data_IF_642627105515
#
_entry.id   IF_642627105515
#
_cell.length_a   1.000
_cell.length_b   1.000
_cell.length_c   1.000
_cell.angle_alpha   90.00
_cell.angle_beta   90.00
_cell.angle_gamma   90.00
#
_symmetry.space_group_name_H-M   'P 1'
#
loop_
_entity.id
_entity.type
_entity.pdbx_description
1 polymer ?
#
# COMPACT_ATOMS: atom_id res chain seq x y z
N UNK A 1 12.99 -6.24 -24.23
CA UNK A 1 13.61 -7.47 -23.74
C UNK A 1 11.64 -8.15 -23.19
N UNK A 2 11.04 -8.96 -23.47
CA UNK A 2 10.26 -9.46 -23.51
C UNK A 2 10.26 -10.23 -21.78
N UNK A 3 9.01 -9.84 -21.12
CA UNK A 3 8.95 -10.30 -19.96
C UNK A 3 8.85 -11.89 -19.70
N UNK A 4 9.54 -12.16 -18.81
CA UNK A 4 9.08 -14.06 -18.57
C UNK A 4 7.95 -14.00 -17.91
N UNK A 5 6.68 -15.30 -18.41
CA UNK A 5 5.95 -15.30 -17.50
C UNK A 5 6.10 -15.56 -16.19
N UNK A 6 7.07 -15.69 -15.24
CA UNK A 6 7.53 -15.48 -14.35
C UNK A 6 7.64 -14.05 -13.49
N UNK A 7 7.97 -12.85 -13.93
CA UNK A 7 7.53 -11.80 -14.21
C UNK A 7 6.21 -11.18 -14.08
N UNK A 8 5.39 -11.42 -14.77
CA UNK A 8 3.83 -11.38 -14.73
C UNK A 8 3.05 -12.07 -13.71
N UNK A 9 3.40 -13.33 -13.49
CA UNK A 9 2.62 -14.31 -12.57
C UNK A 9 3.44 -13.48 -10.77
N UNK A 10 4.22 -12.86 -11.11
CA UNK A 10 4.55 -12.42 -9.31
C UNK A 10 4.23 -11.13 -9.23
N UNK A 11 3.92 -10.36 -10.23
CA UNK A 11 3.09 -8.88 -10.13
C UNK A 11 1.80 -9.51 -9.86
N UNK A 12 0.85 -10.59 -10.27
CA UNK A 12 -0.38 -10.89 -10.17
C UNK A 12 -0.24 -11.11 -8.77
N UNK A 13 0.68 -11.77 -8.29
CA UNK A 13 0.71 -12.20 -7.05
C UNK A 13 0.29 -11.19 -6.16
N UNK A 14 1.31 -10.22 -6.48
CA UNK A 14 1.61 -9.05 -5.43
C UNK A 14 0.49 -8.35 -5.28
N UNK A 15 -0.34 -7.70 -6.67
CA UNK A 15 -1.41 -7.32 -6.28
C UNK A 15 -2.91 -8.09 -5.91
N UNK A 16 -2.65 -8.93 -5.86
CA UNK A 16 -3.94 -10.41 -5.35
C UNK A 16 -3.64 -10.23 -3.09
N UNK A 17 -1.85 -9.95 -3.27
CA UNK A 17 -1.62 -9.80 -1.68
C UNK A 17 -2.47 -8.67 -1.15
N UNK A 18 -1.96 -7.40 -1.86
CA UNK A 18 -2.25 -6.19 -1.84
C UNK A 18 -4.03 -5.88 -0.95
N UNK A 19 -4.73 -6.79 -2.38
CA UNK A 19 -5.98 -7.07 -2.18
C UNK A 19 -6.50 -7.14 -0.95
N UNK A 20 -5.65 -8.46 -0.76
CA UNK A 20 -6.63 -9.99 0.91
C UNK A 20 -6.26 -8.59 1.79
N UNK A 21 -4.87 -8.02 1.85
CA UNK A 21 -4.71 -7.27 2.89
C UNK A 21 -5.90 -5.80 2.97
N UNK A 22 -6.16 -5.60 1.86
CA UNK A 22 -7.45 -4.47 1.99
C UNK A 22 -8.79 -5.56 2.76
N UNK A 23 -8.81 -6.50 2.14
CA UNK A 23 -10.30 -7.26 2.33
C UNK A 23 -10.18 -7.73 4.04
N UNK A 24 -9.09 -8.09 4.66
CA UNK A 24 -8.66 -8.28 5.70
C UNK A 24 -8.76 -6.92 7.08
N UNK A 25 -7.88 -5.84 6.54
CA UNK A 25 -8.60 -4.90 7.12
C UNK A 25 -9.89 -4.14 7.52
N UNK A 26 -10.59 -4.90 6.05
CA UNK A 26 -11.88 -4.04 6.01
C UNK A 26 -12.80 -4.97 7.53
N UNK A 27 -12.30 -6.62 7.13
CA UNK A 27 -12.99 -7.60 8.24
C UNK A 27 -12.92 -7.23 9.60
N UNK A 28 -11.27 -6.61 9.73
CA UNK A 28 -10.79 -6.09 10.98
C UNK A 28 -11.83 -5.20 11.25
N UNK A 29 -11.75 -4.22 10.46
CA UNK A 29 -12.99 -2.59 10.75
C UNK A 29 -14.23 -2.81 10.95
N UNK A 30 -14.58 -4.38 10.69
CA UNK A 30 -16.40 -4.43 10.91
C UNK A 30 -16.44 -4.92 12.18
N UNK A 31 -15.50 -5.85 12.65
CA UNK A 31 -15.63 -6.96 13.89
C UNK A 31 -14.66 -6.64 14.64
N UNK A 32 -13.99 -5.65 14.73
CA UNK A 32 -12.91 -5.17 15.56
C UNK A 32 -12.60 -6.75 16.62
N UNK A 33 -12.60 -7.38 16.53
CA UNK A 33 -12.31 -8.97 17.27
C UNK A 33 -10.51 -8.34 18.13
N UNK A 34 -9.86 -8.25 17.42
CA UNK A 34 -8.32 -7.48 18.47
C UNK A 34 -8.16 -6.28 18.17
N UNK A 35 -7.45 -5.83 19.01
CA UNK A 35 -7.31 -4.00 19.32
C UNK A 35 -6.47 -3.86 18.03
N UNK A 36 -6.37 -2.65 17.93
CA UNK A 36 -5.45 -2.48 16.42
C UNK A 36 -4.19 -2.23 16.98
N UNK A 37 -3.60 -2.02 18.26
CA UNK A 37 -2.51 -2.36 17.76
C UNK A 37 -1.67 -3.33 17.60
N UNK A 38 -2.72 -4.79 18.03
CA UNK A 38 -2.21 -6.00 17.59
C UNK A 38 -2.50 -6.28 16.42
N UNK A 39 -3.60 -5.60 15.80
CA UNK A 39 -3.76 -5.55 14.11
C UNK A 39 -2.67 -5.25 13.41
N UNK A 40 -2.20 -3.98 14.01
CA UNK A 40 -1.40 -3.20 13.36
C UNK A 40 0.25 -3.75 13.10
N UNK A 41 0.88 -5.15 13.77
CA UNK A 41 1.80 -5.47 14.19
C UNK A 41 1.90 -7.05 12.86
N UNK A 42 1.00 -7.27 12.85
CA UNK A 42 0.59 -8.38 11.66
C UNK A 42 0.21 -7.28 10.33
N UNK A 43 -0.27 -6.29 10.16
CA UNK A 43 -0.17 -5.54 9.00
C UNK A 43 0.75 -5.11 8.72
N UNK A 44 2.25 -4.90 9.59
CA UNK A 44 3.41 -4.07 9.44
C UNK A 44 4.37 -5.73 8.71
N UNK A 45 3.93 -6.71 9.07
CA UNK A 45 4.73 -7.83 8.81
C UNK A 45 4.36 -7.89 6.81
N UNK A 46 2.69 -7.90 6.96
CA UNK A 46 1.85 -8.36 5.33
C UNK A 46 2.74 -7.06 4.68
N UNK A 47 3.20 -5.46 5.08
CA UNK A 47 3.60 -4.60 4.04
C UNK A 47 5.08 -4.83 4.16
N UNK A 48 5.70 -5.35 4.73
CA UNK A 48 7.30 -6.03 4.64
C UNK A 48 6.75 -6.59 3.78
N UNK A 49 6.48 -7.88 3.72
CA UNK A 49 6.59 -8.40 2.62
C UNK A 49 6.04 -8.18 1.41
N UNK A 50 5.12 -7.49 1.02
CA UNK A 50 4.59 -6.90 -0.56
C UNK A 50 5.94 -5.59 -0.91
N UNK A 51 6.58 -4.82 0.18
CA UNK A 51 7.35 -3.61 -0.07
C UNK A 51 8.73 -4.59 -0.19
N UNK A 52 8.79 -5.32 0.67
CA UNK A 52 10.33 -6.20 0.26
C UNK A 52 10.40 -7.65 -1.04
N UNK A 53 9.03 -7.41 -1.45
CA UNK A 53 8.86 -8.67 -2.43
C UNK A 53 9.81 -8.83 -3.53
N UNK A 54 11.07 -10.20 -3.03
CA UNK A 54 11.57 -10.32 -4.28
C UNK A 54 10.62 -11.90 -3.90
N UNK A 55 9.42 -11.55 -3.97
CA UNK A 55 8.16 -13.02 -4.34
C UNK A 55 8.97 -13.78 -5.49
N UNK A 56 9.75 -15.21 -5.33
CA UNK A 56 10.52 -16.20 -6.08
C UNK A 56 11.66 -15.56 -5.42
N UNK A 57 13.32 -16.13 -5.24
CA UNK A 57 14.40 -15.54 -4.66
C UNK A 57 15.07 -16.55 -6.17
N UNK A 58 15.38 -15.88 -7.20
CA UNK A 58 16.47 -16.25 -7.93
C UNK A 58 17.36 -15.25 -7.47
N UNK A 59 18.84 -14.91 -7.97
CA UNK A 59 19.71 -14.11 -7.10
C UNK A 59 20.12 -13.04 -8.41
N UNK A 60 19.18 -12.84 -9.59
CA UNK A 60 18.88 -11.33 -10.37
C UNK A 60 17.97 -11.36 -10.24
N UNK A 61 16.50 -10.97 -9.15
CA UNK A 61 15.29 -10.24 -9.23
C UNK A 61 16.10 -9.18 -8.70
N UNK A 62 16.45 -8.04 -9.42
CA UNK A 62 16.46 -6.68 -8.94
C UNK A 62 14.65 -6.08 -8.27
N UNK A 63 14.91 -5.37 -7.21
CA UNK A 63 13.25 -4.97 -6.46
C UNK A 63 12.66 -4.20 -7.53
N UNK A 64 11.92 -5.81 -8.15
CA UNK A 64 11.30 -6.20 -9.01
C UNK A 64 10.30 -4.77 -9.18
N UNK A 65 9.23 -4.27 -8.31
CA UNK A 65 8.14 -3.93 -8.77
C UNK A 65 7.79 -2.49 -7.39
N UNK A 66 9.39 -1.94 -7.14
CA UNK A 66 8.66 -0.84 -6.59
C UNK A 66 9.51 0.27 -7.82
N UNK A 67 8.42 1.16 -8.95
CA UNK A 67 8.79 1.77 -9.62
C UNK A 67 9.95 2.50 -9.29
N UNK A 68 11.04 2.64 -10.24
CA UNK A 68 12.33 3.04 -10.41
C UNK A 68 12.64 4.29 -11.51
N UNK A 69 13.53 5.19 -11.76
CA UNK A 69 13.90 5.87 -12.64
C UNK A 69 14.25 6.03 -13.86
N UNK A 70 14.72 3.96 -13.63
CA UNK A 70 15.47 3.17 -14.52
C UNK A 70 14.73 2.14 -15.61
N UNK A 71 13.10 2.38 -15.22
CA UNK A 71 12.06 2.01 -16.07
C UNK A 71 12.27 2.78 -17.42
N UNK A 72 13.23 2.45 -18.33
CA UNK A 72 12.72 3.18 -19.64
C UNK A 72 11.39 2.54 -20.38
N UNK A 73 10.39 3.41 -20.33
CA UNK A 73 9.24 3.36 -20.84
C UNK A 73 8.66 4.92 -21.20
N UNK A 74 7.75 4.92 -22.15
CA UNK A 74 7.53 5.52 -23.12
C UNK A 74 6.38 6.11 -22.34
N UNK A 75 6.06 6.25 -20.65
CA UNK A 75 5.06 6.76 -20.13
C UNK A 75 5.45 8.10 -19.50
N UNK A 76 4.04 8.76 -19.63
CA UNK A 76 4.16 9.72 -19.41
C UNK A 76 3.77 10.46 -17.79
N UNK A 77 4.64 11.00 -17.06
CA UNK A 77 4.54 11.24 -15.50
C UNK A 77 3.63 12.04 -15.44
N UNK A 78 3.11 12.63 -16.21
CA UNK A 78 1.91 13.49 -16.10
C UNK A 78 0.33 13.15 -16.30
N UNK A 79 0.37 12.24 -17.60
CA UNK A 79 -0.75 11.43 -17.48
C UNK A 79 -0.39 10.20 -16.01
N UNK A 80 0.43 9.81 -15.53
CA UNK A 80 0.36 9.02 -14.42
C UNK A 80 -0.31 10.17 -13.17
N UNK A 81 0.23 10.65 -12.79
CA UNK A 81 -0.48 11.66 -11.85
C UNK A 81 -1.45 12.01 -11.92
N UNK A 82 -1.84 12.78 -13.13
CA UNK A 82 -2.94 13.11 -13.71
C UNK A 82 -4.30 12.09 -14.00
N UNK A 83 -4.03 10.68 -13.69
CA UNK A 83 -4.77 9.45 -13.27
C UNK A 83 -5.39 9.37 -12.22
N UNK A 84 -4.50 10.24 -11.48
CA UNK A 84 -5.32 9.84 -9.52
C UNK A 84 -6.31 10.82 -8.99
N UNK A 85 -7.38 9.74 -8.29
CA UNK A 85 -7.89 10.69 -7.60
C UNK A 85 -7.62 11.85 -6.25
N UNK A 86 -7.61 13.28 -6.35
CA UNK A 86 -7.27 13.91 -6.19
C UNK A 86 -7.24 13.80 -4.73
N UNK A 87 -8.63 13.31 -3.52
CA UNK A 87 -8.53 12.18 -2.44
C UNK A 87 -7.45 11.72 -1.95
N UNK A 88 -7.33 10.97 -3.10
CA UNK A 88 -5.88 9.59 -2.88
C UNK A 88 -4.32 10.73 -2.55
N UNK A 89 -4.21 12.08 -3.90
CA UNK A 89 -3.56 13.00 -3.71
C UNK A 89 -3.12 13.55 -2.36
N UNK A 90 -3.99 14.04 -2.32
CA UNK A 90 -4.41 14.82 -0.55
C UNK A 90 -4.00 14.00 -0.06
N UNK A 91 -4.33 13.00 0.40
CA UNK A 91 -3.94 12.17 1.95
C UNK A 91 -2.99 11.70 1.48
N UNK A 92 -2.01 11.18 0.38
CA UNK A 92 -0.56 10.95 0.57
C UNK A 92 0.56 11.85 0.89
N UNK A 93 -0.02 13.19 0.09
CA UNK A 93 1.09 14.15 0.36
C UNK A 93 0.41 15.31 2.46
N UNK A 94 -0.62 14.58 2.71
CA UNK A 94 -0.50 15.20 4.37
C UNK A 94 0.14 14.16 5.70
N UNK A 95 0.61 14.83 5.86
CA UNK A 95 1.59 14.65 7.33
C UNK A 95 0.86 13.86 8.30
N UNK A 96 1.94 13.62 9.16
CA UNK A 96 1.57 12.88 10.71
C UNK A 96 1.95 14.35 11.42
N UNK A 97 0.77 14.70 12.19
CA UNK A 97 0.70 15.81 12.69
C UNK A 97 1.00 15.53 14.50
N UNK A 98 1.08 14.05 14.63
CA UNK A 98 1.69 13.97 16.25
C UNK A 98 1.49 12.60 16.19
N UNK A 99 2.74 11.76 17.53
CA UNK A 99 2.97 10.86 17.37
C UNK A 99 2.30 10.35 18.54
N UNK A 100 1.46 11.09 19.58
CA UNK A 100 0.42 10.52 20.61
C UNK A 100 -0.93 10.25 19.99
N UNK A 101 -1.33 9.45 19.53
CA UNK A 101 -2.73 9.06 19.31
C UNK A 101 -3.48 8.49 20.12
N UNK A 102 -4.99 8.63 20.03
CA UNK A 102 -5.80 7.66 21.00
C UNK A 102 -6.32 6.30 20.24
N UNK A 103 -6.62 5.65 20.62
CA UNK A 103 -7.20 4.43 20.03
C UNK A 103 -8.25 4.62 19.01
N UNK A 104 -9.21 5.91 19.23
CA UNK A 104 -9.74 5.73 17.86
C UNK A 104 -9.45 6.37 17.18
N UNK A 105 -8.49 7.10 17.00
CA UNK A 105 -8.06 8.17 16.31
C UNK A 105 -6.97 7.17 15.10
N UNK A 106 -6.22 5.73 15.62
CA UNK A 106 -5.65 4.83 15.23
C UNK A 106 -6.88 4.38 14.21
N UNK A 107 -7.77 3.61 15.08
CA UNK A 107 -9.16 3.66 14.37
C UNK A 107 -8.99 3.54 13.01
N UNK A 108 -9.47 5.11 12.93
CA UNK A 108 -10.39 5.84 12.04
C UNK A 108 -8.40 5.95 11.20
N UNK A 109 -7.35 6.09 11.23
CA UNK A 109 -6.31 6.07 10.45
C UNK A 109 -6.18 4.21 10.08
N UNK A 110 -6.44 3.52 10.57
CA UNK A 110 -6.41 2.59 9.52
C UNK A 110 -7.52 2.21 8.66
N UNK A 111 -8.93 2.61 8.78
CA UNK A 111 -10.04 2.35 8.28
C UNK A 111 -9.88 3.32 6.99
N UNK A 112 -9.75 4.86 7.49
CA UNK A 112 -9.72 5.64 6.38
C UNK A 112 -8.30 4.95 4.68
N UNK A 113 -7.06 4.44 5.52
CA UNK A 113 -5.95 4.09 4.60
C UNK A 113 -6.39 2.96 3.95
N UNK A 114 -7.46 2.18 4.71
CA UNK A 114 -8.08 0.91 3.90
C UNK A 114 -8.70 1.43 2.86
N UNK A 115 -9.67 2.20 2.91
CA UNK A 115 -10.96 2.74 2.32
C UNK A 115 -9.77 3.62 0.99
N UNK A 116 -8.49 4.41 1.30
CA UNK A 116 -8.02 4.34 0.29
C UNK A 116 -7.36 3.44 -0.95
N UNK A 117 -6.79 2.15 0.13
CA UNK A 117 -6.27 1.12 -0.91
C UNK A 117 -7.17 0.81 -2.04
N UNK A 118 -8.77 0.47 -0.93
CA UNK A 118 -9.45 -0.35 -2.06
C UNK A 118 -9.83 0.54 -2.98
N UNK A 119 -9.93 2.11 -2.82
CA UNK A 119 -10.40 2.43 -4.07
C UNK A 119 -9.04 2.76 -5.16
N UNK A 120 -8.27 2.87 -4.95
CA UNK A 120 -7.00 2.64 -5.78
C UNK A 120 -7.07 1.81 -6.79
N UNK A 121 -7.27 0.28 -6.32
CA UNK A 121 -7.37 -1.24 -6.36
C UNK A 121 -8.74 -1.53 -7.28
N UNK A 122 -9.42 -0.65 -6.84
CA UNK A 122 -11.09 -1.05 -8.24
C UNK A 122 -10.47 0.01 -9.19
N UNK A 123 -10.17 1.31 -8.97
CA UNK A 123 -9.22 2.08 -10.21
C UNK A 123 -7.98 1.36 -10.70
N UNK A 124 -7.64 0.76 -10.84
CA UNK A 124 -6.60 0.06 -11.27
C UNK A 124 -6.96 -0.90 -12.12
N UNK A 125 -8.23 -2.10 -11.92
CA UNK A 125 -9.04 -2.75 -11.93
C UNK A 125 -9.41 -2.18 -13.38
N UNK A 126 -10.14 -0.95 -13.41
CA UNK A 126 -10.51 -0.53 -14.32
C UNK A 126 -9.72 0.90 -15.25
N UNK A 127 -8.28 0.20 -15.19
CA UNK A 127 -7.56 1.14 -16.06
C UNK A 127 -7.00 1.04 -17.77
N UNK A 128 -7.76 1.57 -18.18
CA UNK A 128 -7.76 1.60 -19.99
C UNK A 128 -6.15 2.01 -20.51
N UNK A 129 -5.34 2.27 -20.46
CA UNK A 129 -3.92 3.07 -20.24
C UNK A 129 -3.46 2.64 -19.40
N UNK A 130 -1.89 2.29 -20.12
CA UNK A 130 -0.68 1.86 -19.57
C UNK A 130 -0.45 3.25 -18.35
N UNK A 131 -0.42 4.24 -18.43
CA UNK A 131 -0.10 5.19 -17.35
C UNK A 131 -0.55 5.30 -16.42
N UNK A 132 -2.66 5.21 -16.91
CA UNK A 132 -2.92 5.28 -15.35
C UNK A 132 -2.97 3.83 -14.92
N UNK A 133 -2.55 2.73 -15.44
CA UNK A 133 -2.54 1.69 -14.57
C UNK A 133 -1.28 1.86 -13.62
N UNK A 134 -0.16 2.40 -13.89
CA UNK A 134 1.30 2.47 -13.79
C UNK A 134 1.36 3.60 -12.32
N UNK A 135 0.78 4.40 -12.49
CA UNK A 135 -0.09 5.55 -11.33
C UNK A 135 -1.08 5.16 -10.51
N UNK A 136 -1.65 3.89 -10.97
CA UNK A 136 -2.46 3.64 -9.30
C UNK A 136 -1.58 1.98 -9.34
N UNK A 137 -0.75 1.64 -9.42
CA UNK A 137 0.57 0.85 -8.45
C UNK A 137 1.34 1.76 -8.03
N UNK A 138 1.89 3.08 -8.56
CA UNK A 138 2.63 3.62 -7.70
C UNK A 138 1.61 4.28 -6.47
N UNK A 139 0.47 4.72 -6.65
CA UNK A 139 -0.43 5.40 -4.85
C UNK A 139 -0.57 3.94 -4.38
N UNK A 140 -0.82 2.65 -4.80
CA UNK A 140 -0.82 1.64 -4.10
C UNK A 140 0.77 1.14 -3.27
N UNK A 141 1.83 1.80 -3.44
CA UNK A 141 3.15 1.77 -3.22
C UNK A 141 3.45 2.64 -2.05
N UNK A 142 3.00 4.26 -2.58
CA UNK A 142 2.86 4.89 -1.79
C UNK A 142 1.91 4.72 0.00
N UNK A 143 0.76 4.28 -0.57
CA UNK A 143 -0.26 4.12 0.50
C UNK A 143 0.28 2.64 1.14
N UNK A 144 1.30 2.15 0.72
CA UNK A 144 1.32 0.57 1.97
C UNK A 144 3.30 1.66 2.56
N UNK A 145 3.73 2.49 1.69
CA UNK A 145 5.06 3.16 2.66
C UNK A 145 4.53 4.35 3.40
N UNK A 146 3.24 5.07 2.95
CA UNK A 146 2.52 5.96 4.20
C UNK A 146 2.21 4.86 5.50
N UNK A 147 1.57 3.82 5.14
CA UNK A 147 1.28 2.74 6.84
C UNK A 147 2.39 2.23 7.24
N UNK A 148 3.07 1.66 6.90
CA UNK A 148 4.56 1.15 7.60
C UNK A 148 4.93 2.53 8.00
N UNK A 149 5.52 3.73 7.61
CA UNK A 149 5.14 4.78 8.25
C UNK A 149 4.89 5.13 9.45
N UNK A 150 3.36 4.64 8.95
CA UNK A 150 2.67 5.51 10.41
C UNK A 150 2.30 4.31 11.57
N UNK A 151 3.03 3.20 11.28
CA UNK A 151 2.94 2.23 12.58
C UNK A 151 4.11 2.14 12.60
N UNK A 152 5.29 2.36 12.49
CA UNK A 152 6.71 3.29 12.81
C UNK A 152 6.57 4.23 13.92
N UNK A 153 6.01 5.22 13.72
CA UNK A 153 5.26 6.39 14.28
C UNK A 153 4.56 5.86 15.53
N UNK A 154 3.73 5.00 15.44
CA UNK A 154 2.94 4.27 16.71
C UNK A 154 3.94 3.78 17.80
N UNK A 155 5.01 2.97 17.33
CA UNK A 155 6.03 2.39 18.40
C UNK A 155 6.47 3.54 19.49
N UNK A 156 6.28 4.48 18.71
CA UNK A 156 6.62 5.98 19.79
C UNK A 156 5.41 6.67 21.08
N UNK A 157 4.22 5.80 20.50
CA UNK A 157 2.74 6.11 21.10
C UNK A 157 2.89 5.84 22.69
N UNK A 158 2.93 5.92 23.74
CA UNK A 158 2.64 5.62 24.80
C UNK A 158 1.17 5.80 25.55
N UNK A 159 0.09 6.45 24.64
CA UNK A 159 -0.99 6.31 24.98
C UNK A 159 -1.91 5.14 24.54
N UNK A 160 -1.34 3.98 23.58
CA UNK A 160 -2.02 2.96 23.49
C UNK A 160 -1.79 1.68 24.00
N UNK A 161 -2.73 1.05 24.59
CA UNK A 161 -2.77 -0.55 24.94
C UNK A 161 -2.01 -1.46 24.63
N UNK A 162 -0.82 -1.81 24.00
CA UNK A 162 -0.17 -2.92 23.27
C UNK A 162 -1.07 -4.56 23.36
N UNK A 163 -1.63 -4.49 24.26
CA UNK A 163 -2.20 -5.66 25.22
C UNK A 163 -3.28 -5.63 25.90
#
# INVERSE_FOLDING_TARGET
MELSSAHIKSFQQRVAYILQLCEETEEWAANREQRAYAFLDNLDVDINVILASGIGREETADSTYLIHSSWTTDMSTAAMYESLPKEIVSYLCAGFDRFLLSNAEVDRWIVEWSQHLRRVLDVFANSTTADAAMGRVLAMDLLLQKMACFITILRFNTMIERY
#
